data_IF_281464617925
#
_entry.id   IF_281464617925
#
_cell.length_a   1.000
_cell.length_b   1.000
_cell.length_c   1.000
_cell.angle_alpha   90.00
_cell.angle_beta   90.00
_cell.angle_gamma   90.00
#
_symmetry.space_group_name_H-M   'P 1'
#
loop_
_entity.id
_entity.type
_entity.pdbx_description
1 polymer ?
#
# COMPACT_ATOMS: atom_id res chain seq x y z
N UNK A 1 -3.72 19.19 -4.06
CA UNK A 1 -3.09 18.07 -5.27
C UNK A 1 -2.68 16.76 -5.37
N UNK A 2 -3.68 15.95 -5.57
CA UNK A 2 -3.88 14.35 -5.32
C UNK A 2 -3.00 13.89 -6.53
N UNK A 3 -1.51 13.87 -6.64
CA UNK A 3 -0.75 13.83 -7.71
C UNK A 3 -0.63 12.11 -7.89
N UNK A 4 -0.59 11.82 -9.20
CA UNK A 4 -0.48 10.35 -9.81
C UNK A 4 1.24 10.33 -9.43
N UNK A 5 1.78 9.15 -9.53
CA UNK A 5 3.40 8.89 -9.23
C UNK A 5 4.17 8.93 -10.47
N UNK A 6 5.12 10.07 -10.63
CA UNK A 6 5.54 10.45 -11.66
C UNK A 6 6.00 9.29 -12.46
N UNK A 7 5.71 9.16 -13.80
CA UNK A 7 5.35 7.95 -14.71
C UNK A 7 6.55 8.68 -15.71
N UNK A 8 8.08 8.10 -16.16
CA UNK A 8 8.78 8.39 -17.28
C UNK A 8 9.16 6.89 -17.68
N UNK A 9 8.63 6.86 -19.05
CA UNK A 9 9.02 5.55 -19.69
C UNK A 9 8.85 4.35 -18.82
N UNK A 10 7.84 4.53 -18.05
CA UNK A 10 7.34 2.99 -17.50
C UNK A 10 8.30 2.87 -16.31
N UNK A 11 9.00 3.70 -15.66
CA UNK A 11 9.53 3.82 -14.43
C UNK A 11 9.24 4.62 -13.43
N UNK A 12 9.53 4.48 -12.13
CA UNK A 12 9.03 5.41 -11.11
C UNK A 12 10.17 6.15 -10.66
N UNK A 13 9.69 7.50 -10.79
CA UNK A 13 10.44 8.58 -10.44
C UNK A 13 9.90 8.97 -9.16
N UNK A 14 10.61 9.08 -8.29
CA UNK A 14 10.65 9.11 -6.50
C UNK A 14 10.89 10.54 -6.21
N UNK A 15 9.94 11.57 -5.55
CA UNK A 15 10.09 12.90 -5.28
C UNK A 15 9.88 13.01 -3.98
N UNK A 16 10.58 13.82 -2.83
CA UNK A 16 10.05 13.57 -1.64
C UNK A 16 10.72 15.13 -1.30
N UNK A 17 9.63 15.75 -0.54
CA UNK A 17 9.52 17.19 0.07
C UNK A 17 10.77 17.16 0.96
N UNK A 18 12.41 17.91 1.39
CA UNK A 18 12.94 18.19 2.23
C UNK A 18 12.17 19.52 2.74
N UNK A 19 11.93 19.06 4.45
CA UNK A 19 11.51 19.63 5.22
C UNK A 19 12.19 20.67 6.34
N UNK A 20 13.74 20.04 6.30
CA UNK A 20 14.43 20.65 6.85
C UNK A 20 15.95 20.62 6.07
N UNK A 21 16.95 21.34 6.02
CA UNK A 21 18.09 21.59 5.56
C UNK A 21 19.03 19.93 6.08
N UNK A 22 18.85 18.88 5.27
CA UNK A 22 18.97 17.42 5.06
C UNK A 22 20.08 17.48 3.82
N UNK A 23 21.60 17.04 4.62
CA UNK A 23 22.85 16.93 4.11
C UNK A 23 22.48 15.79 2.64
N UNK A 24 23.05 16.12 1.68
CA UNK A 24 22.94 15.50 0.05
C UNK A 24 22.72 13.86 0.16
N UNK A 25 23.23 13.47 1.20
CA UNK A 25 23.79 11.93 1.35
C UNK A 25 22.96 11.04 2.46
N UNK A 26 22.14 11.37 3.46
CA UNK A 26 20.92 11.61 4.30
C UNK A 26 19.55 11.27 3.29
N UNK A 27 19.38 12.03 2.00
CA UNK A 27 18.51 12.20 1.27
C UNK A 27 18.08 10.55 1.14
N UNK A 28 16.83 10.01 1.18
CA UNK A 28 16.33 8.34 1.10
C UNK A 28 15.30 8.61 0.64
N UNK A 29 14.83 8.51 -1.47
CA UNK A 29 14.27 8.54 -2.09
C UNK A 29 13.71 7.23 -2.27
N UNK A 30 13.25 6.05 -1.32
CA UNK A 30 13.13 5.00 -1.24
C UNK A 30 11.21 4.60 -1.01
N UNK A 31 10.78 5.33 -1.14
CA UNK A 31 9.36 5.40 -0.73
C UNK A 31 8.36 6.22 -1.50
N UNK A 32 7.40 5.67 -1.70
CA UNK A 32 6.04 6.05 -2.86
C UNK A 32 4.72 5.99 -2.26
N UNK A 33 3.73 6.89 -2.71
CA UNK A 33 2.05 6.30 -1.77
C UNK A 33 2.18 5.37 -3.04
N UNK A 34 1.33 4.07 -2.83
CA UNK A 34 0.26 3.59 -3.93
C UNK A 34 -1.10 3.66 -3.18
N UNK A 35 -1.83 3.21 -4.38
CA UNK A 35 -3.34 2.43 -3.72
C UNK A 35 -3.10 0.69 -3.75
N UNK A 36 -3.69 0.23 -2.75
CA UNK A 36 -3.99 -1.10 -2.73
C UNK A 36 -5.26 -1.18 -2.37
N UNK A 37 -6.08 -2.11 -3.65
CA UNK A 37 -7.42 -2.60 -3.76
C UNK A 37 -7.17 -3.97 -2.69
N UNK A 38 -8.24 -4.20 -1.63
CA UNK A 38 -8.01 -5.33 -0.99
C UNK A 38 -9.23 -5.95 -1.41
N UNK A 39 -8.62 -7.40 -1.68
CA UNK A 39 -9.45 -8.23 -2.23
C UNK A 39 -11.32 -8.75 -1.28
N UNK A 40 -11.99 -9.47 -2.05
CA UNK A 40 -12.85 -9.57 -1.00
C UNK A 40 -12.80 -10.10 0.11
N UNK A 41 -13.33 -9.17 1.31
CA UNK A 41 -13.27 -9.47 2.90
C UNK A 41 -14.48 -10.54 2.73
N UNK A 42 -14.48 -11.45 4.15
CA UNK A 42 -15.40 -12.15 4.74
C UNK A 42 -16.06 -11.11 5.36
N UNK A 43 -17.59 -11.72 5.19
CA UNK A 43 -18.62 -10.66 6.07
C UNK A 43 -18.48 -10.43 7.36
N UNK A 44 -17.88 -11.40 8.11
CA UNK A 44 -17.96 -10.91 9.58
C UNK A 44 -16.63 -10.11 9.75
N UNK A 45 -15.57 -9.35 8.92
CA UNK A 45 -15.19 -8.12 9.38
C UNK A 45 -15.64 -6.83 8.90
N UNK A 46 -15.69 -6.47 10.09
CA UNK A 46 -16.05 -4.55 9.98
C UNK A 46 -14.90 -4.19 9.00
N UNK A 47 -15.14 -3.70 7.57
CA UNK A 47 -14.58 -3.10 6.41
C UNK A 47 -13.44 -1.96 7.48
N UNK A 48 -13.57 -0.97 8.11
CA UNK A 48 -12.73 -0.03 8.70
C UNK A 48 -11.94 -0.58 9.42
N UNK A 49 -12.07 -1.39 10.46
CA UNK A 49 -10.92 -2.71 11.23
C UNK A 49 -10.32 -2.77 10.23
N UNK A 50 -10.47 -3.77 9.33
CA UNK A 50 -9.68 -4.50 8.68
C UNK A 50 -8.83 -3.59 7.89
N UNK A 51 -9.55 -2.50 7.35
CA UNK A 51 -8.85 -1.49 6.89
C UNK A 51 -7.35 -1.21 6.97
N UNK A 52 -7.93 -0.51 8.63
CA UNK A 52 -6.98 -0.03 9.96
C UNK A 52 -5.93 -0.99 10.06
N UNK A 53 -6.48 -2.40 10.28
CA UNK A 53 -5.30 -3.11 10.96
C UNK A 53 -4.28 -3.17 9.31
N UNK A 54 -4.87 -3.74 8.40
CA UNK A 54 -3.88 -3.87 7.23
C UNK A 54 -2.94 -2.72 7.20
N UNK A 55 -3.60 -1.49 7.29
CA UNK A 55 -2.65 -0.15 7.08
C UNK A 55 -1.98 -0.26 8.45
N UNK A 56 -1.78 -0.67 9.64
CA UNK A 56 -0.84 -1.06 10.28
C UNK A 56 0.02 -1.50 10.13
N UNK A 57 -0.25 -3.07 9.32
CA UNK A 57 1.31 -3.88 9.19
C UNK A 57 1.80 -2.98 7.98
N UNK A 58 1.64 -2.09 6.76
CA UNK A 58 2.30 -1.26 6.36
C UNK A 58 3.12 0.38 7.06
N UNK A 59 2.67 0.33 8.49
CA UNK A 59 3.68 1.26 8.87
C UNK A 59 2.69 2.42 8.46
N UNK A 60 1.08 2.26 8.41
CA UNK A 60 0.48 3.71 8.51
C UNK A 60 -0.22 4.04 7.09
N UNK A 61 -1.57 4.88 7.07
CA UNK A 61 -2.58 4.67 6.00
C UNK A 61 -2.52 6.28 5.89
N UNK A 62 -2.47 6.52 4.51
CA UNK A 62 -2.72 7.51 4.39
C UNK A 62 -3.82 8.10 3.80
N UNK A 63 -4.75 7.03 3.10
CA UNK A 63 -6.26 7.00 3.12
C UNK A 63 -6.95 5.87 2.93
N UNK A 64 -8.14 5.75 3.24
CA UNK A 64 -8.90 4.92 2.89
C UNK A 64 -10.30 5.23 2.51
N UNK A 65 -10.81 4.11 1.56
CA UNK A 65 -12.01 4.35 0.69
C UNK A 65 -12.82 3.13 1.06
N UNK A 66 -14.11 3.20 0.93
CA UNK A 66 -14.95 1.98 1.15
C UNK A 66 -16.18 2.46 0.32
N UNK A 67 -16.12 1.73 -0.95
CA UNK A 67 -17.56 2.00 -2.21
C UNK A 67 -18.44 0.41 -2.25
N UNK A 68 -18.93 0.71 -1.83
CA UNK A 68 -20.25 -0.70 -1.63
C UNK A 68 -18.55 -1.67 -1.03
N UNK A 69 -18.95 -2.75 -2.08
CA UNK A 69 -17.69 -3.90 -1.57
C UNK A 69 -16.62 -4.00 -1.98
N UNK A 70 -16.47 -2.69 -2.80
CA UNK A 70 -14.50 -1.89 -3.01
C UNK A 70 -14.29 -1.75 -1.98
N UNK A 71 -12.91 -1.84 -1.82
CA UNK A 71 -12.29 -1.54 -0.10
C UNK A 71 -10.71 -1.34 -0.80
N UNK A 72 -10.39 0.07 -0.51
CA UNK A 72 -8.76 0.45 -1.07
C UNK A 72 -8.05 1.24 0.04
N UNK A 73 -6.95 0.92 0.09
CA UNK A 73 -5.93 1.87 0.77
C UNK A 73 -4.91 2.77 0.01
N UNK A 74 -4.54 3.80 0.26
CA UNK A 74 -3.51 4.76 -0.06
C UNK A 74 -2.37 4.11 1.15
N UNK A 75 -1.26 3.84 0.62
CA UNK A 75 -0.29 4.04 1.84
C UNK A 75 1.29 3.99 1.58
N UNK A 76 2.31 4.35 2.08
CA UNK A 76 3.66 4.74 1.57
C UNK A 76 4.11 3.47 1.18
N UNK A 77 4.67 3.01 0.31
CA UNK A 77 5.58 1.54 0.24
C UNK A 77 6.90 2.26 0.25
N UNK A 78 7.54 0.90 0.54
CA UNK A 78 9.01 1.09 0.75
C UNK A 78 9.30 -0.14 -1.01
N UNK A 79 9.70 0.97 -1.71
CA UNK A 79 10.01 0.32 -2.98
C UNK A 79 11.73 -0.39 -3.15
N UNK A 80 12.31 -0.64 -2.62
CA UNK A 80 13.12 -1.06 -2.48
C UNK A 80 13.08 -2.87 -2.00
N UNK A 81 11.41 -3.23 -1.38
CA UNK A 81 11.09 -4.82 -0.58
C UNK A 81 10.08 -5.01 -1.71
N UNK A 82 9.96 -5.87 -1.74
CA UNK A 82 8.96 -7.06 -2.37
C UNK A 82 7.44 -6.38 -2.29
N UNK A 83 6.81 -6.78 -3.01
CA UNK A 83 5.45 -6.36 -3.05
C UNK A 83 4.75 -7.11 -1.89
N UNK A 84 3.79 -6.96 -0.85
CA UNK A 84 2.98 -7.95 -0.58
C UNK A 84 1.76 -8.45 -0.95
N UNK A 85 1.80 -10.21 -1.43
CA UNK A 85 0.63 -10.33 -2.62
C UNK A 85 -0.49 -10.20 -1.83
N UNK A 86 -0.55 -10.49 -0.44
CA UNK A 86 -1.55 -10.21 0.07
C UNK A 86 -1.91 -10.61 2.11
N UNK A 87 -2.51 -10.78 2.67
CA UNK A 87 -2.41 -10.91 4.35
C UNK A 87 -3.41 -12.19 4.48
N UNK A 88 -2.99 -13.29 5.24
CA UNK A 88 -3.76 -14.01 6.63
C UNK A 88 -4.76 -13.30 7.10
N UNK A 89 -5.60 -13.35 7.53
CA UNK A 89 -6.52 -12.91 8.60
C UNK A 89 -7.26 -14.09 9.14
N UNK A 90 -7.63 -13.94 10.52
CA UNK A 90 -8.00 -14.81 11.06
C UNK A 90 -9.39 -14.33 11.93
N UNK A 91 -10.12 -15.33 11.32
CA UNK A 91 -11.84 -14.81 11.79
C UNK A 91 -12.34 -15.80 13.08
N UNK A 92 -12.99 -14.83 13.89
CA UNK A 92 -13.36 -15.39 15.52
C UNK A 92 -13.12 -16.91 15.54
N UNK A 93 -14.10 -17.77 14.57
CA UNK A 93 -13.75 -19.41 14.84
C UNK A 93 -12.10 -19.45 14.54
N UNK A 94 -11.09 -19.40 14.80
CA UNK A 94 -9.90 -19.70 14.13
C UNK A 94 -9.46 -19.89 12.95
N UNK A 95 -10.35 -20.00 12.02
CA UNK A 95 -9.97 -19.98 10.34
C UNK A 95 -9.08 -18.89 10.21
N UNK A 96 -8.15 -19.34 8.76
CA UNK A 96 -7.32 -18.51 8.51
C UNK A 96 -7.60 -17.79 6.93
N UNK A 97 -8.70 -16.55 6.66
CA UNK A 97 -8.32 -16.46 5.25
C UNK A 97 -7.56 -15.74 4.57
N UNK A 98 -7.08 -15.69 3.50
CA UNK A 98 -5.97 -15.18 2.84
C UNK A 98 -6.73 -14.23 2.02
N UNK A 99 -6.89 -12.89 1.76
CA UNK A 99 -7.24 -11.77 1.38
C UNK A 99 -5.67 -10.88 0.57
N UNK A 100 -6.04 -11.12 -1.17
CA UNK A 100 -4.76 -10.84 -2.30
C UNK A 100 -4.86 -9.95 -1.86
N UNK A 101 -4.33 -8.39 -2.38
CA UNK A 101 -3.61 -7.49 -2.57
C UNK A 101 -3.46 -7.25 -4.12
N UNK A 102 -4.26 -6.29 -4.75
CA UNK A 102 -4.05 -5.60 -5.84
C UNK A 102 -3.72 -3.96 -6.13
N UNK A 103 -2.29 -3.55 -6.41
CA UNK A 103 -1.49 -2.43 -6.66
C UNK A 103 -2.06 -1.78 -7.88
N UNK A 104 -2.72 -0.73 -8.04
CA UNK A 104 -3.66 0.18 -8.62
C UNK A 104 -1.98 0.79 -9.20
N UNK A 105 -2.03 1.13 -10.74
CA UNK A 105 -0.74 1.52 -11.36
C UNK A 105 0.49 1.29 -11.02
N UNK A 106 0.73 0.06 -10.60
CA UNK A 106 1.80 -0.51 -10.57
C UNK A 106 2.37 -0.69 -11.90
N UNK A 107 4.14 -0.34 -11.68
CA UNK A 107 4.93 -0.30 -12.88
C UNK A 107 5.82 -1.52 -13.29
N UNK A 108 6.78 -1.70 -14.16
CA UNK A 108 7.65 -2.60 -13.54
C UNK A 108 8.46 -2.87 -12.72
N UNK A 109 7.95 -3.56 -11.41
CA UNK A 109 8.46 -4.05 -10.57
C UNK A 109 9.12 -5.78 -10.68
N UNK A 110 10.23 -5.29 -9.95
CA UNK A 110 11.36 -6.88 -9.88
C UNK A 110 10.29 -7.78 -9.14
N UNK A 111 9.66 -8.31 -10.11
CA UNK A 111 9.07 -9.46 -9.64
C UNK A 111 9.81 -11.28 -8.73
N UNK A 112 10.82 -10.81 -8.96
CA UNK A 112 12.15 -11.69 -8.46
C UNK A 112 13.27 -11.62 -7.55
N UNK A 113 12.62 -10.86 -6.39
CA UNK A 113 13.44 -10.08 -5.68
C UNK A 113 12.94 -11.23 -3.98
#
# INVERSE_FOLDING_TARGET
MEGQHWLFRKHLIIFDRLTKSTKRDQIRLVSSPFWIKIGPCLPEFDKKDLLHAIGVTFGGVIRSEIIGESCRLRIKLNVQKPLRRGIFVSTGNGNKCWIPFKYEKLQTFCFGC
#
